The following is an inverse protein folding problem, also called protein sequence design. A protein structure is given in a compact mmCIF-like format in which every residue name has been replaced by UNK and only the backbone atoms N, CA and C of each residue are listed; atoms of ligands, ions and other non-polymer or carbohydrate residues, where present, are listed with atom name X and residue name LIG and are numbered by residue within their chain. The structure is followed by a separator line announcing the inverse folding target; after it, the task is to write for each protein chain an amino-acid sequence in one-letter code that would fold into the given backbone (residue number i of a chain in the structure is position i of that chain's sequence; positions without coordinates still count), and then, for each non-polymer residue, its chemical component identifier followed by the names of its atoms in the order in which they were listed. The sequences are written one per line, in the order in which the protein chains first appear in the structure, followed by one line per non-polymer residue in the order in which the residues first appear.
data_IF_461848196350
#
_entry.id   IF_461848196350
#
_cell.length_a   1.000
_cell.length_b   1.000
_cell.length_c   1.000
_cell.angle_alpha   90.00
_cell.angle_beta   90.00
_cell.angle_gamma   90.00
#
_symmetry.space_group_name_H-M   'P 1'
#
loop_
_entity.id
_entity.type
_entity.pdbx_description
1 polymer ?
#
# COMPACT_ATOMS: atom_id res chain seq x y z
N UNK A 1 -14.27 -33.76 4.37
CA UNK A 1 -14.65 -33.07 2.76
C UNK A 1 -15.67 -31.70 2.89
N UNK A 2 -15.63 -30.61 2.60
CA UNK A 2 -15.82 -29.85 2.52
C UNK A 2 -15.60 -28.53 1.98
N UNK A 3 -15.75 -28.16 0.60
CA UNK A 3 -15.63 -27.21 -0.51
C UNK A 3 -16.01 -26.35 0.09
N UNK A 4 -14.89 -24.96 0.43
CA UNK A 4 -15.72 -23.62 0.88
C UNK A 4 -15.86 -22.79 -0.66
N UNK A 5 -16.98 -22.76 -1.51
CA UNK A 5 -17.37 -21.86 -2.38
C UNK A 5 -17.36 -20.37 -1.81
N UNK A 6 -16.44 -19.85 -3.09
CA UNK A 6 -16.50 -18.17 -2.22
C UNK A 6 -17.58 -17.67 -3.32
N UNK A 7 -18.45 -17.16 -2.71
CA UNK A 7 -19.70 -16.97 -3.77
C UNK A 7 -19.33 -15.00 -3.98
N UNK A 8 -19.03 -14.66 -4.67
CA UNK A 8 -18.94 -13.04 -4.97
C UNK A 8 -19.95 -12.41 -5.48
N UNK A 9 -20.68 -11.94 -4.64
CA UNK A 9 -22.16 -10.72 -4.76
C UNK A 9 -21.89 -9.56 -6.03
N UNK A 10 -21.93 -10.42 -7.30
CA UNK A 10 -22.05 -9.21 -8.67
C UNK A 10 -23.19 -8.38 -8.21
N UNK A 11 -23.66 -7.16 -7.33
CA UNK A 11 -24.38 -5.70 -7.64
C UNK A 11 -23.91 -5.29 -9.36
N UNK A 12 -24.68 -5.62 -10.39
CA UNK A 12 -24.66 -4.63 -11.15
C UNK A 12 -25.33 -3.81 -11.35
N UNK A 13 -24.88 -2.68 -10.88
CA UNK A 13 -25.66 -1.02 -11.42
C UNK A 13 -24.64 -0.53 -12.46
N UNK A 14 -25.30 -0.41 -13.37
CA UNK A 14 -24.75 0.47 -14.90
C UNK A 14 -25.38 2.00 -14.46
N UNK A 15 -23.85 1.96 -14.63
CA UNK A 15 -23.70 4.07 -15.32
C UNK A 15 -22.34 4.07 -15.27
N UNK A 16 -22.00 4.42 -16.48
CA UNK A 16 -20.63 4.60 -16.79
C UNK A 16 -18.99 4.29 -16.91
N UNK A 17 -18.48 3.94 -18.27
CA UNK A 17 -17.35 3.29 -18.50
C UNK A 17 -16.08 4.20 -18.21
N UNK A 18 -15.81 4.77 -16.66
CA UNK A 18 -14.73 5.13 -17.04
C UNK A 18 -13.75 5.36 -15.00
N UNK A 19 -13.24 4.58 -15.22
CA UNK A 19 -12.38 4.28 -13.58
C UNK A 19 -13.50 3.23 -12.72
N UNK A 20 -13.36 1.98 -12.66
CA UNK A 20 -13.53 1.45 -12.04
C UNK A 20 -12.67 1.28 -10.72
N UNK A 21 -13.13 2.33 -9.73
CA UNK A 21 -12.63 2.21 -8.35
C UNK A 21 -12.84 0.54 -7.83
N UNK A 22 -11.66 0.01 -7.92
CA UNK A 22 -12.00 -1.60 -7.02
C UNK A 22 -11.75 -1.09 -5.74
N UNK A 23 -12.89 -1.61 -5.05
CA UNK A 23 -12.69 -1.07 -3.17
C UNK A 23 -12.35 -2.23 -2.58
N UNK A 24 -11.26 -2.30 -2.05
CA UNK A 24 -10.72 -3.64 -1.44
C UNK A 24 -10.97 -3.25 -0.23
N UNK A 25 -12.23 -4.52 0.56
CA UNK A 25 -12.54 -4.60 1.49
C UNK A 25 -11.70 -5.93 2.28
N UNK A 26 -10.09 -5.33 3.63
CA UNK A 26 -10.30 -6.22 4.02
C UNK A 26 -10.93 -6.55 5.06
N UNK A 27 -11.09 -8.10 5.06
CA UNK A 27 -12.12 -8.07 6.71
C UNK A 27 -10.85 -8.68 8.00
N UNK A 28 -10.28 -8.25 9.20
CA UNK A 28 -9.93 -8.91 9.85
C UNK A 28 -10.58 -9.77 10.23
N UNK A 29 -9.81 -11.21 10.11
CA UNK A 29 -10.08 -12.19 11.42
C UNK A 29 -10.22 -12.06 12.30
N UNK A 30 -10.24 -12.09 13.42
CA UNK A 30 -9.70 -11.88 14.85
C UNK A 30 -8.88 -13.81 14.90
N UNK A 31 -7.72 -13.58 14.88
CA UNK A 31 -6.89 -14.57 15.07
C UNK A 31 -6.90 -14.55 16.57
N UNK A 32 -6.71 -15.70 17.18
CA UNK A 32 -6.90 -16.03 18.65
C UNK A 32 -5.35 -15.26 19.75
N UNK A 33 -4.34 -15.09 18.31
CA UNK A 33 -3.44 -14.49 18.92
C UNK A 33 -3.29 -12.80 18.68
N UNK A 34 -3.89 -12.50 19.64
CA UNK A 34 -3.52 -10.74 20.08
C UNK A 34 -2.13 -10.46 19.51
N UNK A 35 -2.03 -10.34 18.38
CA UNK A 35 -0.63 -9.70 18.12
C UNK A 35 -1.15 -8.23 18.44
N UNK A 36 -0.69 -7.99 19.87
CA UNK A 36 -0.82 -6.90 20.68
C UNK A 36 -0.56 -4.85 19.26
N UNK A 37 -1.67 -4.59 18.79
CA UNK A 37 -1.03 -3.61 18.03
C UNK A 37 -1.51 -1.80 18.61
N UNK A 38 -0.02 -2.27 19.40
CA UNK A 38 0.32 -1.16 20.43
C UNK A 38 0.86 -0.10 19.53
N UNK A 39 1.23 0.13 18.64
CA UNK A 39 1.67 1.32 17.67
C UNK A 39 1.15 1.44 16.29
N UNK A 40 0.86 2.67 16.01
CA UNK A 40 0.14 2.60 14.40
C UNK A 40 1.05 1.53 13.33
N UNK A 41 2.14 1.78 13.35
CA UNK A 41 3.24 1.04 12.75
C UNK A 41 2.52 -0.74 13.11
N UNK A 42 2.63 -1.31 14.18
CA UNK A 42 2.21 -2.55 13.79
C UNK A 42 0.91 -2.85 13.78
N UNK A 43 0.00 -1.67 13.20
CA UNK A 43 -1.20 -2.15 12.56
C UNK A 43 -1.46 -1.58 11.41
N UNK A 44 0.04 -1.03 10.82
CA UNK A 44 -0.14 -0.96 9.25
C UNK A 44 0.83 -2.41 8.94
N UNK A 45 1.71 -3.04 9.57
CA UNK A 45 2.16 -4.44 9.59
C UNK A 45 1.28 -5.50 9.31
N UNK A 46 -0.06 -5.30 10.10
CA UNK A 46 -0.69 -6.27 10.30
C UNK A 46 -1.86 -5.93 8.99
N UNK A 47 -1.68 -4.95 8.92
CA UNK A 47 -2.65 -5.01 7.40
C UNK A 47 -2.30 -5.22 5.81
N UNK A 48 -1.00 -4.92 5.99
CA UNK A 48 0.48 -5.40 4.92
C UNK A 48 -0.20 -7.11 4.66
N UNK A 49 0.00 -8.15 5.73
CA UNK A 49 -0.03 -9.23 5.80
C UNK A 49 -1.33 -9.71 5.15
N UNK A 50 -2.52 -9.13 5.48
CA UNK A 50 -3.83 -9.56 4.49
C UNK A 50 -3.76 -8.98 3.17
N UNK A 51 -3.22 -7.75 2.58
CA UNK A 51 -2.86 -7.22 1.56
C UNK A 51 -2.95 -8.21 0.46
N UNK A 52 -3.44 -9.01 -0.22
CA UNK A 52 -3.56 -9.64 -1.74
C UNK A 52 -2.44 -9.28 -2.64
N UNK A 53 -1.23 -9.61 -1.82
CA UNK A 53 -0.30 -8.98 -2.91
C UNK A 53 0.10 -9.33 -4.58
N UNK A 54 -0.01 -10.53 -4.59
CA UNK A 54 -0.12 -10.76 -6.17
C UNK A 54 -1.41 -10.32 -6.82
N UNK A 55 -2.49 -9.56 -6.41
CA UNK A 55 -3.85 -8.96 -6.56
C UNK A 55 -3.14 -7.23 -7.05
N UNK A 56 -2.20 -6.53 -5.87
CA UNK A 56 -2.13 -5.54 -6.28
C UNK A 56 -0.60 -5.55 -7.35
N UNK A 57 -0.14 -6.94 -7.62
CA UNK A 57 0.84 -6.92 -8.67
C UNK A 57 0.44 -6.87 -9.99
N UNK A 58 -0.55 -7.54 -10.30
CA UNK A 58 -1.45 -7.97 -11.34
C UNK A 58 -2.50 -6.49 -12.03
N UNK A 59 -3.01 -5.74 -10.77
CA UNK A 59 -3.52 -4.45 -11.06
C UNK A 59 -2.11 -3.62 -11.43
N UNK A 60 -1.39 -3.85 -10.67
CA UNK A 60 -0.28 -2.59 -11.20
C UNK A 60 0.68 -2.94 -12.71
N UNK A 61 0.39 -3.97 -12.93
CA UNK A 61 0.71 -4.74 -14.49
C UNK A 61 -0.32 -4.26 -15.71
N UNK A 62 -1.41 -4.72 -14.85
CA UNK A 62 -2.52 -4.27 -16.46
C UNK A 62 -2.97 -2.29 -15.96
N UNK A 63 -2.32 -1.48 -15.00
CA UNK A 63 -2.40 -0.25 -15.14
C UNK A 63 -1.47 0.86 -16.12
N UNK A 64 -0.28 -0.50 -15.82
CA UNK A 64 1.03 -0.15 -16.89
C UNK A 64 0.76 -0.07 -17.96
N UNK A 65 0.04 -1.17 -18.25
CA UNK A 65 0.01 -1.60 -19.77
C UNK A 65 -1.15 -1.04 -20.58
N UNK A 66 -2.18 -0.38 -19.82
CA UNK A 66 -2.94 0.26 -20.39
C UNK A 66 -2.86 1.88 -20.13
N UNK A 67 -2.29 2.31 -19.45
CA UNK A 67 -1.88 3.94 -19.32
C UNK A 67 -0.66 3.84 -18.73
N UNK A 68 0.08 4.51 -20.54
CA UNK A 68 1.26 4.95 -20.51
C UNK A 68 2.03 6.48 -19.61
N UNK A 69 1.25 6.84 -19.04
CA UNK A 69 1.54 7.58 -17.77
C UNK A 69 1.67 7.16 -17.04
N UNK A 70 0.49 6.16 -16.39
CA UNK A 70 1.14 5.49 -15.07
C UNK A 70 2.15 4.63 -15.03
N UNK A 71 2.77 3.86 -16.50
CA UNK A 71 4.13 3.03 -16.32
C UNK A 71 5.06 4.35 -16.40
N UNK A 72 5.16 5.51 -16.66
CA UNK A 72 6.31 6.68 -16.82
C UNK A 72 6.07 7.10 -15.36
N UNK A 73 5.57 7.25 -14.62
CA UNK A 73 5.24 7.64 -13.49
C UNK A 73 5.83 6.42 -12.28
N UNK A 74 5.58 5.18 -12.83
CA UNK A 74 5.92 4.12 -11.53
C UNK A 74 7.04 3.83 -11.91
N UNK A 75 7.98 4.30 -13.20
CA UNK A 75 8.61 4.06 -13.63
C UNK A 75 10.03 5.25 -12.41
N UNK A 76 9.07 6.26 -12.69
CA UNK A 76 9.67 7.69 -11.94
C UNK A 76 9.98 7.36 -9.88
N UNK A 77 8.80 6.50 -9.99
CA UNK A 77 8.56 6.27 -8.20
C UNK A 77 9.84 5.56 -8.04
N UNK A 78 10.39 4.14 -9.00
CA UNK A 78 11.29 3.39 -8.88
C UNK A 78 12.38 4.17 -9.09
N UNK A 79 12.75 4.85 -9.82
CA UNK A 79 13.63 5.43 -9.88
C UNK A 79 15.11 5.90 -9.05
N UNK A 80 16.33 5.74 -8.85
CA UNK A 80 17.13 6.19 -8.59
C UNK A 80 17.20 7.14 -7.47
N UNK A 81 16.86 8.31 -8.42
CA UNK A 81 16.97 9.65 -9.00
C UNK A 81 15.80 9.78 -7.45
N UNK A 82 14.40 9.29 -8.07
CA UNK A 82 13.62 9.52 -6.99
C UNK A 82 13.88 9.09 -5.90
N UNK A 83 14.67 8.14 -5.21
CA UNK A 83 15.06 7.74 -3.65
C UNK A 83 15.89 8.43 -3.27
N UNK A 84 16.81 9.18 -4.17
CA UNK A 84 17.83 10.14 -4.19
C UNK A 84 17.15 11.50 -3.28
N UNK A 85 16.45 11.85 -4.11
CA UNK A 85 15.47 12.84 -3.93
C UNK A 85 14.56 12.79 -2.72
N UNK A 86 14.09 12.01 -2.38
CA UNK A 86 13.15 11.46 -1.18
C UNK A 86 13.86 11.51 0.16
N UNK A 87 15.23 11.01 -0.16
CA UNK A 87 16.36 10.63 0.93
C UNK A 87 16.49 12.25 1.50
N UNK A 88 16.94 13.12 0.45
CA UNK A 88 17.61 14.69 0.77
C UNK A 88 16.31 15.10 0.97
N UNK A 89 15.26 15.17 1.01
CA UNK A 89 14.45 15.52 1.55
C UNK A 89 13.78 15.82 2.90
N UNK A 90 13.69 13.72 3.23
CA UNK A 90 14.04 13.42 4.43
C UNK A 90 14.60 13.89 5.48
N UNK A 91 16.03 14.47 4.93
CA UNK A 91 16.88 15.26 6.07
C UNK A 91 16.69 16.78 6.23
N UNK A 92 16.02 17.36 4.95
CA UNK A 92 15.20 18.79 5.85
C UNK A 92 14.53 18.61 7.06
N UNK A 93 15.28 19.94 7.40
CA UNK A 93 14.72 20.43 8.83
C UNK A 93 13.06 20.54 9.53
N UNK A 94 12.40 20.51 8.19
CA UNK A 94 10.53 20.65 8.18
C UNK A 94 10.55 19.48 8.01
N UNK A 95 10.86 18.61 7.29
CA UNK A 95 10.71 17.03 7.06
C UNK A 95 10.66 16.19 8.92
N UNK A 96 12.23 16.49 9.11
CA UNK A 96 12.51 16.16 10.66
C UNK A 96 11.69 16.84 11.83
N UNK A 97 11.35 17.75 11.96
CA UNK A 97 10.07 18.48 12.61
C UNK A 97 8.98 17.41 12.52
N UNK A 98 8.35 17.61 11.51
CA UNK A 98 6.91 16.89 11.46
C UNK A 98 7.51 14.70 11.79
N UNK A 99 8.30 14.43 11.32
CA UNK A 99 9.31 13.58 12.15
C UNK A 99 8.87 13.65 13.99
N UNK A 100 9.66 14.01 14.50
CA UNK A 100 9.43 14.12 15.69
C UNK A 100 8.34 14.67 16.16
N UNK A 101 7.08 15.68 15.64
CA UNK A 101 5.90 15.27 15.72
C UNK A 101 4.94 13.85 15.59
N UNK A 102 5.30 13.40 14.84
CA UNK A 102 4.53 11.87 15.00
C UNK A 102 5.41 10.97 15.55
N UNK A 103 6.59 11.07 15.92
CA UNK A 103 7.53 10.80 17.02
C UNK A 103 6.43 10.90 18.66
N UNK A 104 6.04 12.08 18.34
CA UNK A 104 5.50 12.25 20.17
C UNK A 104 4.05 11.78 19.79
N UNK A 105 3.68 11.61 19.11
CA UNK A 105 1.89 10.66 19.22
C UNK A 105 2.08 9.16 19.29
N UNK A 106 3.21 8.55 19.20
CA UNK A 106 3.58 7.16 19.11
C UNK A 106 3.50 6.95 17.58
N UNK A 107 3.59 7.85 16.82
CA UNK A 107 3.76 7.51 15.27
C UNK A 107 4.95 7.25 14.46
N UNK A 108 5.54 6.03 13.85
CA UNK A 108 7.31 6.25 13.79
C UNK A 108 7.20 6.02 12.06
N UNK A 109 7.10 7.31 11.71
CA UNK A 109 7.27 7.86 10.41
C UNK A 109 8.35 6.96 9.55
N UNK A 110 9.73 7.24 10.28
CA UNK A 110 10.91 5.89 9.58
C UNK A 110 10.47 4.51 9.07
N UNK A 111 9.98 4.04 9.98
CA UNK A 111 8.94 2.57 9.81
C UNK A 111 8.04 2.84 8.59
N UNK A 112 7.26 3.81 8.80
CA UNK A 112 6.20 3.95 7.55
C UNK A 112 6.77 4.22 6.48
N UNK A 113 7.96 5.07 6.36
CA UNK A 113 8.64 5.43 5.07
C UNK A 113 9.35 4.17 4.45
N UNK A 114 9.80 3.01 5.49
CA UNK A 114 10.20 1.65 5.07
C UNK A 114 9.41 1.41 4.54
N UNK A 115 8.15 0.78 5.04
CA UNK A 115 6.43 0.09 4.52
C UNK A 115 6.75 0.64 3.24
N UNK A 116 6.60 2.13 3.22
CA UNK A 116 6.08 2.57 1.13
C UNK A 116 6.93 1.91 0.44
N UNK A 117 8.09 2.15 0.93
CA UNK A 117 9.36 1.63 -0.08
C UNK A 117 9.12 -0.16 -0.40
N UNK A 118 8.87 -0.69 0.63
CA UNK A 118 8.40 -2.02 0.66
C UNK A 118 7.25 -2.35 -0.99
N UNK A 119 6.26 -1.79 -0.41
CA UNK A 119 4.93 -2.02 -1.24
C UNK A 119 5.45 -1.27 -2.60
N UNK A 120 6.17 -0.25 -3.00
CA UNK A 120 6.76 0.21 -4.31
C UNK A 120 7.48 -0.80 -4.88
N UNK A 121 8.07 -1.38 -4.10
CA UNK A 121 9.05 -2.84 -4.97
C UNK A 121 7.98 -3.61 -5.17
N UNK A 122 6.64 -3.90 -4.86
CA UNK A 122 5.65 -5.65 -4.90
C UNK A 122 5.18 -5.37 -6.57
N UNK A 123 5.73 -3.84 -7.13
CA UNK A 123 5.11 -3.88 -8.67
C UNK A 123 6.54 -4.59 -9.75
N UNK A 124 6.03 -4.63 -10.55
CA UNK A 124 7.07 -5.39 -12.00
C UNK A 124 8.25 -5.02 -12.09
N UNK A 125 9.83 -6.30 -12.26
CA UNK A 125 11.10 -5.66 -11.94
C UNK A 125 11.08 -5.22 -13.36
#
# INVERSE_FOLDING_TARGET
HWHHHFNFIRHRRSVDDDLREEIFVVLLEPNSETTQLSSFTSFVQELLTHLPRDRFVALINEKRQRSPIFAKFYEALKSSEFKTKSEAAWKTTNVQNVVRELSGHAIDAQDLKAIGYEIISWGPT
#
